data_IF_123807352954
#
_entry.id   IF_123807352954
#
_cell.length_a   1.000
_cell.length_b   1.000
_cell.length_c   1.000
_cell.angle_alpha   90.00
_cell.angle_beta   90.00
_cell.angle_gamma   90.00
#
_symmetry.space_group_name_H-M   'P 1'
#
loop_
_entity.id
_entity.type
_entity.pdbx_description
1 polymer ?
#
# COMPACT_ATOMS: atom_id res chain seq x y z
N UNK A 1 -4.97 -17.49 -9.85
CA UNK A 1 -5.03 -16.02 -10.20
C UNK A 1 -3.52 -16.49 -9.23
N UNK A 2 -2.63 -15.78 -9.03
CA UNK A 2 -1.22 -15.84 -8.10
C UNK A 2 -1.71 -14.65 -7.06
N UNK A 3 -1.95 -14.96 -5.73
CA UNK A 3 -1.94 -14.51 -5.17
C UNK A 3 -0.34 -14.11 -4.33
N UNK A 4 0.36 -13.26 -5.00
CA UNK A 4 1.76 -12.75 -4.64
C UNK A 4 1.13 -11.56 -3.13
N UNK A 5 1.53 -12.76 -2.20
CA UNK A 5 1.55 -11.65 -0.82
C UNK A 5 2.91 -10.93 -0.55
N UNK A 6 3.24 -9.95 -1.04
CA UNK A 6 4.30 -9.16 -1.04
C UNK A 6 4.43 -8.63 0.80
N UNK A 7 5.25 -7.92 1.28
CA UNK A 7 5.83 -8.34 2.55
C UNK A 7 6.12 -6.85 2.99
N UNK A 8 6.11 -6.15 3.86
CA UNK A 8 6.51 -4.59 3.84
C UNK A 8 7.77 -3.69 3.36
N UNK A 9 8.45 -4.35 3.45
CA UNK A 9 9.69 -4.26 2.42
C UNK A 9 9.09 -4.12 0.58
N UNK A 10 8.88 -5.24 -0.07
CA UNK A 10 8.74 -5.30 -0.95
C UNK A 10 7.22 -4.50 -1.61
N UNK A 11 6.33 -3.66 -0.63
CA UNK A 11 5.56 -3.02 -0.65
C UNK A 11 6.09 -1.48 -0.83
N UNK A 12 7.00 -1.30 0.28
CA UNK A 12 7.69 0.14 0.22
C UNK A 12 8.57 0.51 -1.05
N UNK A 13 9.29 -0.57 -1.56
CA UNK A 13 9.12 -0.55 -3.00
C UNK A 13 8.62 -0.52 -4.37
N UNK A 14 7.21 -1.21 -3.84
CA UNK A 14 6.40 -1.05 -5.08
C UNK A 14 5.29 0.41 -4.96
N UNK A 15 5.44 0.66 -3.42
CA UNK A 15 4.68 2.27 -3.66
C UNK A 15 5.92 3.14 -3.78
N UNK A 16 7.16 2.80 -3.48
CA UNK A 16 7.74 4.05 -3.27
C UNK A 16 8.43 4.81 -2.49
N UNK A 17 7.70 3.94 -1.34
CA UNK A 17 7.13 4.91 0.08
C UNK A 17 7.86 4.37 0.83
N UNK A 18 8.64 5.12 2.05
CA UNK A 18 9.82 4.16 2.96
C UNK A 18 9.28 3.75 3.93
N UNK A 19 9.10 2.76 4.86
CA UNK A 19 8.39 2.10 5.50
C UNK A 19 7.79 2.67 6.61
N UNK A 20 8.41 3.91 7.10
CA UNK A 20 8.03 4.31 8.32
C UNK A 20 6.83 5.24 7.58
N UNK A 21 6.55 5.71 6.41
CA UNK A 21 5.55 6.51 5.85
C UNK A 21 4.18 5.24 5.60
N UNK A 22 5.05 4.29 5.37
CA UNK A 22 3.92 2.64 5.19
C UNK A 22 3.39 2.74 6.64
N UNK A 23 3.95 2.38 7.59
CA UNK A 23 3.17 2.30 8.77
C UNK A 23 2.02 3.70 9.29
N UNK A 24 2.73 4.83 8.91
CA UNK A 24 1.85 5.64 9.62
C UNK A 24 0.66 5.69 8.53
N UNK A 25 0.64 5.42 7.06
CA UNK A 25 -0.57 5.39 6.74
C UNK A 25 -1.60 4.14 6.57
N UNK A 26 -1.21 3.27 7.09
CA UNK A 26 -1.79 2.30 8.03
C UNK A 26 -2.26 2.68 8.77
N UNK A 27 -2.20 3.02 10.33
CA UNK A 27 -2.36 3.84 11.03
C UNK A 27 -3.56 4.93 11.37
N UNK A 28 -3.22 5.58 9.87
CA UNK A 28 -4.31 6.80 9.35
C UNK A 28 -5.30 6.21 8.48
N UNK A 29 -5.19 4.73 8.27
CA UNK A 29 -6.36 4.20 7.72
C UNK A 29 -6.32 4.49 5.65
N UNK A 30 -4.99 5.37 5.43
CA UNK A 30 -4.84 5.43 4.23
C UNK A 30 -5.19 3.90 3.28
N UNK A 31 -4.30 3.27 3.72
CA UNK A 31 -4.17 1.84 3.12
C UNK A 31 -5.38 0.70 3.79
N UNK A 32 -6.23 0.45 2.87
CA UNK A 32 -7.14 -0.46 3.63
C UNK A 32 -6.97 -1.52 4.13
N UNK A 33 -7.57 -2.15 5.76
CA UNK A 33 -7.17 -3.68 5.75
C UNK A 33 -7.53 -5.00 4.91
N UNK A 34 -8.11 -4.58 4.41
CA UNK A 34 -8.48 -5.53 3.28
C UNK A 34 -7.00 -6.17 2.56
N UNK A 35 -6.12 -5.00 2.05
CA UNK A 35 -4.78 -5.36 1.08
C UNK A 35 -4.08 -5.75 2.10
N UNK A 36 -4.37 -5.96 3.59
CA UNK A 36 -3.40 -6.37 4.81
C UNK A 36 -3.80 -7.70 5.23
N UNK A 37 -2.64 -8.67 4.85
CA UNK A 37 -3.06 -9.79 5.23
C UNK A 37 -2.31 -10.29 6.83
N UNK A 38 -2.91 -10.01 8.00
CA UNK A 38 -2.20 -10.34 8.83
C UNK A 38 -2.12 -11.69 9.27
N UNK A 39 -0.36 -12.05 9.63
CA UNK A 39 0.27 -13.29 9.56
C UNK A 39 1.09 -13.93 10.66
N UNK A 40 0.21 -13.76 11.85
CA UNK A 40 0.96 -13.71 13.22
C UNK A 40 1.56 -12.18 13.28
N UNK A 41 2.41 -11.93 14.03
CA UNK A 41 3.28 -10.61 13.93
C UNK A 41 3.64 -10.27 12.98
N UNK A 42 3.65 -10.84 11.60
CA UNK A 42 4.02 -10.01 10.53
C UNK A 42 2.75 -9.62 9.69
N UNK A 43 2.72 -8.48 8.59
CA UNK A 43 1.76 -8.19 7.90
C UNK A 43 2.65 -7.99 6.13
N UNK A 44 1.53 -8.97 5.61
CA UNK A 44 1.49 -9.43 4.25
C UNK A 44 0.20 -8.38 3.64
N UNK A 45 0.90 -8.41 2.53
CA UNK A 45 -0.05 -7.12 1.63
C UNK A 45 -0.14 -8.00 0.09
N UNK A 46 -1.67 -8.45 -0.22
CA UNK A 46 -1.97 -9.04 -1.31
C UNK A 46 -1.68 -7.78 -2.56
N UNK A 47 -0.93 -8.08 -3.27
CA UNK A 47 -0.30 -7.25 -4.44
C UNK A 47 -1.53 -6.68 -5.29
N UNK A 48 -3.03 -7.54 -5.49
CA UNK A 48 -3.94 -7.57 -6.19
C UNK A 48 -4.91 -6.73 -5.89
N UNK A 49 -5.07 -6.19 -4.06
CA UNK A 49 -6.19 -5.69 -3.31
C UNK A 49 -4.81 -4.28 -3.36
N UNK A 50 -3.72 -4.16 -3.54
CA UNK A 50 -2.99 -3.03 -3.45
C UNK A 50 -3.24 -2.61 -5.32
N UNK A 51 -3.09 -3.43 -5.99
CA UNK A 51 -3.25 -2.46 -7.69
C UNK A 51 -4.96 -1.99 -7.89
N UNK A 52 -5.87 -2.46 -6.93
CA UNK A 52 -7.23 -2.08 -7.31
C UNK A 52 -7.42 -0.99 -6.26
N UNK A 53 -6.98 -1.08 -5.54
CA UNK A 53 -6.60 0.41 -4.83
C UNK A 53 -6.13 1.17 -5.16
N UNK A 54 -4.81 1.54 -5.53
CA UNK A 54 -3.94 2.38 -6.30
C UNK A 54 -4.87 2.97 -7.72
N UNK A 55 -5.60 2.03 -8.64
CA UNK A 55 -5.95 2.38 -9.12
C UNK A 55 -7.90 3.03 -8.63
N UNK A 56 -8.28 2.57 -8.18
CA UNK A 56 -9.66 2.92 -7.40
C UNK A 56 -9.02 4.75 -6.71
N UNK A 57 -7.88 4.77 -5.96
CA UNK A 57 -6.97 5.76 -5.73
C UNK A 57 -6.59 6.80 -6.72
N UNK A 58 -6.74 6.59 -7.90
CA UNK A 58 -5.93 7.24 -8.89
C UNK A 58 -7.15 8.13 -9.65
N UNK A 59 -7.75 9.11 -8.62
CA UNK A 59 -8.17 10.46 -9.05
C UNK A 59 -7.60 11.68 -9.62
N UNK A 60 -8.06 11.21 -10.85
CA UNK A 60 -7.34 12.52 -11.56
C UNK A 60 -5.80 12.97 -11.86
N UNK A 61 -5.44 13.35 -13.24
CA UNK A 61 -3.61 13.02 -13.05
C UNK A 61 -3.67 14.49 -12.82
N UNK A 62 -4.05 15.62 -11.89
CA UNK A 62 -4.19 16.74 -11.53
C UNK A 62 -3.67 17.40 -9.80
N UNK A 63 -3.17 16.81 -9.27
CA UNK A 63 -2.81 16.76 -7.82
C UNK A 63 -1.95 16.37 -7.17
N UNK A 64 -0.79 16.21 -7.98
CA UNK A 64 0.49 16.15 -6.92
C UNK A 64 1.14 17.76 -6.20
N UNK A 65 0.80 18.01 -5.31
CA UNK A 65 1.88 18.93 -4.61
C UNK A 65 2.93 18.43 -4.75
N UNK A 66 3.35 19.77 -5.43
CA UNK A 66 4.95 19.97 -5.95
C UNK A 66 5.28 20.52 -4.49
N UNK A 67 6.34 19.43 -3.71
CA UNK A 67 6.94 19.48 -2.48
C UNK A 67 8.20 20.66 -3.12
N UNK A 68 7.99 21.88 -2.99
CA UNK A 68 8.86 22.85 -3.09
C UNK A 68 9.90 23.00 -2.21
#
# INVERSE_FOLDING_TARGET
MEKRLLNTKELSEYLGTPKGSLYTMICRGRIPQACIVKMGRGLRFEKSEIDKWISAKRLSPGSFPVYK
#
